data_IF_553377742992
#
_entry.id   IF_553377742992
#
_cell.length_a   1.000
_cell.length_b   1.000
_cell.length_c   1.000
_cell.angle_alpha   90.00
_cell.angle_beta   90.00
_cell.angle_gamma   90.00
#
_symmetry.space_group_name_H-M   'P 1'
#
loop_
_entity.id
_entity.type
_entity.pdbx_description
1 polymer ?
#
# COMPACT_ATOMS: atom_id res chain seq x y z
N UNK A 1 23.38 14.19 60.96
CA UNK A 1 23.53 14.52 59.70
C UNK A 1 24.01 13.65 59.16
N UNK A 2 23.30 12.57 58.03
CA UNK A 2 23.71 11.85 57.24
C UNK A 2 23.10 12.79 55.83
N UNK A 3 23.40 12.01 54.44
CA UNK A 3 23.54 12.79 53.34
C UNK A 3 22.37 11.75 52.96
N UNK A 4 21.23 12.50 52.18
CA UNK A 4 20.39 12.16 51.24
C UNK A 4 20.13 11.18 50.27
N UNK A 5 19.82 9.81 50.50
CA UNK A 5 19.97 9.21 49.16
C UNK A 5 19.02 9.48 47.65
N UNK A 6 19.70 9.37 46.46
CA UNK A 6 19.49 9.47 45.39
C UNK A 6 17.92 8.91 44.95
N UNK A 7 17.11 9.57 44.36
CA UNK A 7 15.68 9.23 44.35
C UNK A 7 15.66 8.22 42.88
N UNK A 8 15.09 6.86 43.02
CA UNK A 8 14.60 6.63 41.98
C UNK A 8 13.77 6.77 41.28
N UNK A 9 14.01 7.11 39.97
CA UNK A 9 13.08 7.03 38.68
C UNK A 9 12.14 5.82 38.09
N UNK A 10 11.31 5.98 37.65
CA UNK A 10 10.72 4.36 37.26
C UNK A 10 10.84 3.73 36.30
N UNK A 11 11.42 2.99 36.35
CA UNK A 11 12.20 2.38 34.66
C UNK A 11 10.42 1.95 34.55
N UNK A 12 9.91 1.73 33.42
CA UNK A 12 9.36 1.34 32.57
C UNK A 12 10.03 0.38 32.05
N UNK A 13 10.26 -0.66 32.88
CA UNK A 13 10.17 -2.21 32.29
C UNK A 13 9.22 -2.81 31.26
N UNK A 14 9.42 -2.68 30.26
CA UNK A 14 8.52 -3.75 29.45
C UNK A 14 8.28 -4.95 29.48
N UNK A 15 7.95 -5.50 30.37
CA UNK A 15 7.77 -6.99 30.55
C UNK A 15 7.20 -7.73 29.15
N UNK A 16 8.20 -8.90 28.79
CA UNK A 16 7.78 -9.57 27.59
C UNK A 16 6.77 -10.36 28.39
N UNK A 17 5.53 -10.55 27.77
CA UNK A 17 4.43 -11.50 27.92
C UNK A 17 5.12 -12.47 27.02
N UNK A 18 5.08 -13.75 27.31
CA UNK A 18 5.07 -14.94 27.02
C UNK A 18 4.46 -15.95 26.46
N UNK A 19 4.26 -15.79 24.86
CA UNK A 19 2.50 -16.43 24.34
C UNK A 19 1.81 -17.45 24.53
N UNK A 20 1.20 -17.68 25.41
CA UNK A 20 0.58 -19.18 25.45
C UNK A 20 0.44 -20.64 24.43
N UNK A 21 1.13 -21.70 24.58
CA UNK A 21 1.06 -22.34 23.39
C UNK A 21 0.02 -23.32 23.21
N UNK A 22 -1.36 -22.62 21.92
CA UNK A 22 -2.50 -23.76 22.23
C UNK A 22 -2.56 -23.88 20.03
N UNK A 23 -1.91 -25.27 19.67
CA UNK A 23 -2.03 -25.51 18.22
C UNK A 23 -3.29 -25.36 17.77
N UNK A 24 -4.21 -25.11 16.60
CA UNK A 24 -4.26 -25.64 15.25
C UNK A 24 -4.26 -24.86 14.66
N UNK A 25 -3.85 -25.26 13.50
CA UNK A 25 -3.58 -24.74 12.39
C UNK A 25 -4.85 -25.25 11.22
N UNK A 26 -5.32 -23.99 10.96
CA UNK A 26 -6.78 -23.82 10.15
C UNK A 26 -5.52 -23.82 8.67
N UNK A 27 -5.75 -24.75 7.71
CA UNK A 27 -5.50 -24.33 6.31
C UNK A 27 -6.41 -23.13 5.61
N UNK A 28 -5.73 -22.64 5.87
CA UNK A 28 -6.48 -21.36 4.57
C UNK A 28 -6.91 -21.73 3.27
N UNK A 29 -8.07 -22.03 3.04
CA UNK A 29 -8.42 -21.97 1.69
C UNK A 29 -8.15 -20.77 1.03
N UNK A 30 -7.17 -20.49 0.10
CA UNK A 30 -7.05 -19.84 -0.53
C UNK A 30 -8.35 -19.63 -1.35
N UNK A 31 -9.14 -18.09 -1.25
CA UNK A 31 -10.48 -17.80 -1.45
C UNK A 31 -10.00 -17.55 -3.61
N UNK A 32 -10.31 -18.04 -4.30
CA UNK A 32 -10.34 -17.45 -5.54
C UNK A 32 -10.84 -15.91 -5.62
N UNK A 33 -9.52 -14.93 -6.16
CA UNK A 33 -9.77 -13.24 -5.97
C UNK A 33 -10.91 -13.07 -7.21
N UNK A 34 -11.69 -12.65 -6.93
CA UNK A 34 -13.30 -11.74 -7.76
C UNK A 34 -12.42 -11.76 -8.86
N UNK A 35 -12.95 -12.20 -10.44
CA UNK A 35 -12.43 -11.78 -11.35
C UNK A 35 -12.51 -10.57 -11.62
N UNK A 36 -11.20 -10.13 -12.62
CA UNK A 36 -10.49 -8.63 -12.66
C UNK A 36 -11.69 -8.26 -13.52
N UNK A 37 -12.69 -7.12 -12.75
CA UNK A 37 -13.37 -6.36 -13.93
C UNK A 37 -12.92 -5.24 -14.76
N UNK A 38 -11.52 -4.77 -14.81
CA UNK A 38 -11.52 -3.65 -15.44
C UNK A 38 -10.08 -4.14 -16.77
N UNK A 39 -9.70 -3.30 -17.15
CA UNK A 39 -8.52 -3.40 -17.74
C UNK A 39 -7.07 -2.93 -16.60
N UNK A 40 -6.13 -4.16 -16.82
CA UNK A 40 -4.98 -3.93 -15.95
C UNK A 40 -4.75 -2.56 -16.77
N UNK A 41 -4.27 -1.60 -15.84
CA UNK A 41 -3.04 -0.64 -16.28
C UNK A 41 -2.10 -1.72 -17.17
N UNK A 42 -1.42 -0.67 -18.21
CA UNK A 42 -0.29 -1.01 -18.80
C UNK A 42 0.63 -0.92 -17.57
N UNK A 43 2.11 -1.26 -17.80
CA UNK A 43 2.62 -1.73 -16.73
C UNK A 43 3.60 -0.06 -16.41
N UNK A 44 3.84 -0.05 -17.87
CA UNK A 44 4.35 1.97 -18.05
C UNK A 44 3.51 2.82 -17.96
N UNK A 45 2.62 2.88 -17.84
CA UNK A 45 1.48 4.50 -17.20
C UNK A 45 1.20 3.93 -15.32
N UNK A 46 1.95 2.77 -15.11
CA UNK A 46 1.74 2.33 -13.34
C UNK A 46 3.59 3.11 -13.46
N UNK A 47 4.39 2.81 -13.91
CA UNK A 47 5.45 2.88 -14.09
C UNK A 47 5.50 4.60 -13.88
N UNK A 48 5.39 5.41 -14.58
CA UNK A 48 5.23 6.59 -14.74
C UNK A 48 4.50 7.69 -13.60
N UNK A 49 3.98 6.72 -12.92
CA UNK A 49 3.12 7.26 -11.50
C UNK A 49 4.07 7.16 -10.46
N UNK A 50 5.08 6.08 -10.35
CA UNK A 50 6.15 6.29 -9.29
C UNK A 50 7.09 6.83 -9.11
N UNK A 51 7.39 7.37 -8.01
CA UNK A 51 8.72 8.70 -7.74
C UNK A 51 9.21 8.00 -6.58
N UNK A 52 8.73 7.06 -6.10
CA UNK A 52 9.67 6.54 -4.61
C UNK A 52 9.33 4.91 -4.68
N UNK A 53 9.80 4.10 -3.95
CA UNK A 53 9.35 3.21 -3.27
C UNK A 53 9.96 3.19 -1.30
N UNK A 54 9.19 3.14 -0.59
CA UNK A 54 9.31 3.04 0.76
C UNK A 54 8.97 1.35 1.41
N UNK A 55 10.39 1.45 1.94
CA UNK A 55 10.67 0.03 2.58
C UNK A 55 10.43 0.42 4.49
N UNK A 56 9.53 -0.59 5.26
CA UNK A 56 9.21 0.01 6.81
C UNK A 56 8.94 -1.85 7.19
N UNK A 57 10.09 -1.20 8.51
CA UNK A 57 9.87 -2.68 9.63
C UNK A 57 10.53 -4.18 9.08
N UNK A 58 11.62 -4.12 7.99
CA UNK A 58 11.78 -5.27 7.67
C UNK A 58 12.96 -6.13 8.48
N UNK A 59 13.19 -5.60 9.71
CA UNK A 59 13.65 -5.99 10.77
C UNK A 59 15.40 -6.00 10.49
N UNK A 60 16.28 -6.21 11.38
CA UNK A 60 17.54 -5.94 11.54
C UNK A 60 18.22 -7.36 10.94
N UNK A 61 19.95 -7.40 9.98
CA UNK A 61 20.29 -8.40 9.38
C UNK A 61 21.39 -8.61 10.41
N UNK A 62 21.53 -8.72 11.49
CA UNK A 62 22.27 -8.99 12.71
C UNK A 62 21.49 -8.77 14.09
N UNK A 63 20.45 -10.15 14.41
CA UNK A 63 19.73 -9.66 15.68
C UNK A 63 20.69 -10.07 16.93
N UNK A 64 20.33 -9.63 17.87
CA UNK A 64 20.66 -9.45 19.16
C UNK A 64 21.47 -11.09 19.67
N UNK A 65 20.06 -11.95 19.47
CA UNK A 65 19.78 -13.22 19.76
C UNK A 65 20.40 -14.38 18.96
N UNK A 66 21.27 -13.80 17.62
CA UNK A 66 21.65 -14.71 16.64
C UNK A 66 20.38 -15.60 15.74
N UNK A 67 18.97 -15.11 16.02
CA UNK A 67 18.15 -15.67 15.84
C UNK A 67 18.44 -15.58 14.00
N UNK A 68 18.60 -16.90 13.12
CA UNK A 68 19.03 -17.07 12.58
C UNK A 68 17.80 -17.21 11.33
N UNK A 69 16.20 -17.11 11.73
CA UNK A 69 14.97 -17.45 11.20
C UNK A 69 14.56 -15.78 11.22
N UNK A 70 14.96 -14.80 12.03
CA UNK A 70 14.37 -13.38 12.02
C UNK A 70 15.21 -12.96 10.82
N UNK A 71 17.06 -13.14 10.93
CA UNK A 71 17.56 -13.13 9.99
C UNK A 71 17.37 -13.23 8.77
N UNK A 72 17.13 -14.38 8.45
CA UNK A 72 16.49 -14.86 6.93
C UNK A 72 15.19 -14.17 6.62
N UNK A 73 14.66 -14.11 7.52
CA UNK A 73 12.87 -13.35 7.05
C UNK A 73 13.58 -11.89 6.41
N UNK A 74 14.28 -11.43 7.31
CA UNK A 74 14.66 -10.01 6.60
C UNK A 74 15.50 -9.87 5.92
N UNK A 75 16.26 -10.63 5.17
CA UNK A 75 16.80 -10.82 4.09
C UNK A 75 15.51 -11.08 2.95
N UNK A 76 14.52 -12.50 3.37
CA UNK A 76 14.22 -12.47 2.08
C UNK A 76 12.87 -11.45 2.11
N UNK A 77 12.60 -10.69 3.00
CA UNK A 77 11.85 -9.54 2.81
C UNK A 77 12.74 -8.40 2.05
N UNK A 78 13.52 -8.08 2.34
CA UNK A 78 14.90 -7.11 1.28
C UNK A 78 14.40 -7.92 -0.15
N UNK A 79 14.78 -9.11 -0.24
CA UNK A 79 14.96 -9.56 -1.55
C UNK A 79 13.59 -9.37 -2.88
N UNK A 80 12.71 -9.53 -2.18
CA UNK A 80 11.53 -9.45 -2.49
C UNK A 80 10.84 -7.90 -2.89
N UNK A 81 11.19 -6.91 -1.35
CA UNK A 81 11.33 -5.57 -2.40
C UNK A 81 11.96 -5.14 -3.50
N UNK A 82 13.53 -5.52 -3.20
CA UNK A 82 14.28 -5.50 -4.88
C UNK A 82 14.11 -5.46 -5.46
N UNK A 83 13.29 -6.70 -5.96
CA UNK A 83 12.99 -7.64 -7.17
C UNK A 83 11.61 -6.78 -7.23
N UNK A 84 10.73 -6.48 -6.58
CA UNK A 84 9.77 -5.04 -6.97
C UNK A 84 9.92 -3.99 -7.91
N UNK A 85 11.31 -3.34 -6.91
CA UNK A 85 12.13 -2.54 -7.77
C UNK A 85 12.65 -2.49 -9.12
N UNK A 86 12.96 -3.30 -8.69
CA UNK A 86 13.71 -3.93 -10.19
C UNK A 86 12.61 -3.69 -11.07
N UNK A 87 11.59 -4.52 -11.20
CA UNK A 87 10.64 -5.06 -11.86
C UNK A 87 10.00 -3.58 -12.38
N UNK A 88 9.79 -2.58 -11.69
CA UNK A 88 9.42 -0.87 -11.18
C UNK A 88 9.81 -0.63 -12.56
N UNK A 89 11.12 -0.41 -11.98
CA UNK A 89 12.63 0.54 -12.73
C UNK A 89 12.78 -0.22 -14.35
N UNK A 90 12.17 -1.46 -14.72
CA UNK A 90 12.50 -1.78 -16.12
C UNK A 90 11.64 -1.46 -16.79
N UNK A 91 10.58 -1.34 -16.38
CA UNK A 91 8.63 -1.10 -17.02
C UNK A 91 8.82 0.23 -17.01
N UNK A 92 9.82 1.59 -16.01
CA UNK A 92 9.64 2.49 -16.36
C UNK A 92 10.65 3.14 -17.06
N UNK A 93 11.34 2.45 -17.96
CA UNK A 93 12.27 2.93 -19.15
C UNK A 93 13.87 3.23 -18.37
N UNK A 94 14.07 2.18 -17.12
CA UNK A 94 15.27 1.83 -16.76
C UNK A 94 15.89 3.05 -15.78
N UNK A 95 15.00 4.19 -15.59
CA UNK A 95 15.02 5.17 -14.58
C UNK A 95 15.74 4.32 -13.12
N UNK A 96 16.43 4.73 -11.99
CA UNK A 96 16.23 4.73 -10.58
C UNK A 96 15.22 5.01 -9.37
N UNK A 97 14.98 4.10 -9.28
CA UNK A 97 13.53 4.80 -8.24
C UNK A 97 14.31 4.83 -6.99
N UNK A 98 14.33 6.31 -5.98
CA UNK A 98 14.51 6.39 -4.98
C UNK A 98 14.12 5.53 -3.66
N UNK A 99 14.74 4.78 -3.32
CA UNK A 99 14.38 3.37 -1.66
C UNK A 99 14.79 4.44 -1.06
N UNK A 100 13.73 4.53 -0.02
CA UNK A 100 13.98 4.66 1.45
C UNK A 100 13.50 3.43 2.50
N UNK A 101 15.04 3.23 3.36
CA UNK A 101 14.00 2.25 4.50
C UNK A 101 14.13 3.25 5.60
N UNK A 102 12.98 2.35 6.65
CA UNK A 102 12.88 2.95 8.02
C UNK A 102 13.07 1.60 8.74
N UNK A 103 13.52 1.70 9.76
CA UNK A 103 13.50 -0.09 10.38
C UNK A 103 13.80 0.65 12.20
N UNK A 104 13.21 0.60 13.17
CA UNK A 104 13.87 1.62 14.31
C UNK A 104 14.75 0.64 14.47
N UNK A 105 15.01 -0.67 14.71
CA UNK A 105 16.02 -1.31 15.09
C UNK A 105 17.24 -1.85 14.24
N UNK A 106 17.67 -1.00 13.41
CA UNK A 106 18.56 -0.69 12.41
C UNK A 106 19.67 -0.60 13.56
N UNK A 107 20.57 -1.65 13.29
CA UNK A 107 22.03 -1.56 13.88
C UNK A 107 22.89 -0.53 12.99
N UNK A 108 24.31 0.19 13.05
CA UNK A 108 25.12 0.90 12.04
C UNK A 108 25.25 0.32 10.74
N UNK A 109 25.53 -1.59 11.13
CA UNK A 109 26.24 -2.37 10.20
C UNK A 109 25.22 -2.51 9.29
N UNK A 110 23.80 -3.16 9.99
CA UNK A 110 22.30 -2.13 9.14
C UNK A 110 21.87 -1.42 7.83
N UNK A 111 22.40 -0.27 8.93
CA UNK A 111 22.40 1.11 7.84
C UNK A 111 23.39 1.22 6.65
N UNK A 112 24.65 0.59 7.15
CA UNK A 112 25.71 0.72 5.92
C UNK A 112 25.42 -0.51 5.22
N UNK A 113 25.20 -1.74 5.09
CA UNK A 113 24.30 -2.95 4.01
C UNK A 113 23.37 -1.94 3.42
N UNK A 114 22.39 -1.45 4.27
CA UNK A 114 21.46 -0.42 2.91
C UNK A 114 21.86 0.58 1.90
N UNK A 115 22.69 1.50 2.79
CA UNK A 115 23.60 2.05 2.06
C UNK A 115 24.66 1.48 0.73
N UNK A 116 25.38 0.61 0.86
CA UNK A 116 26.43 -0.07 0.01
C UNK A 116 25.40 -0.97 -1.19
N UNK A 117 23.85 -0.70 -0.97
CA UNK A 117 22.92 -1.12 -2.15
C UNK A 117 22.83 0.15 -2.82
N UNK A 118 23.15 1.22 -2.55
CA UNK A 118 22.57 2.37 -3.23
C UNK A 118 21.39 3.22 -2.76
N UNK A 119 20.62 2.83 -1.56
CA UNK A 119 19.39 2.99 -1.18
C UNK A 119 19.65 4.02 0.50
N UNK A 120 18.27 4.70 0.52
CA UNK A 120 18.49 5.58 2.23
C UNK A 120 17.78 4.87 2.67
N UNK A 121 18.66 4.82 4.40
CA UNK A 121 18.02 4.71 5.62
C UNK A 121 17.85 6.06 6.05
N UNK A 122 16.56 6.09 6.14
CA UNK A 122 16.19 7.38 7.45
C UNK A 122 15.40 7.23 8.60
N UNK A 123 15.40 8.10 9.55
CA UNK A 123 14.93 7.67 10.92
C UNK A 123 13.56 7.90 11.18
N UNK A 124 12.66 7.19 11.69
CA UNK A 124 11.41 7.37 12.44
C UNK A 124 10.99 9.22 12.66
N UNK A 125 10.10 9.35 11.83
CA UNK A 125 8.73 9.01 11.14
C UNK A 125 8.91 9.00 9.54
N UNK A 126 10.29 9.98 9.20
CA UNK A 126 10.50 10.39 7.76
C UNK A 126 10.24 9.32 6.47
N UNK A 127 10.45 8.09 6.84
CA UNK A 127 10.23 7.45 5.46
C UNK A 127 7.87 7.30 5.23
N UNK A 128 7.97 7.30 6.50
CA UNK A 128 5.76 7.13 6.25
C UNK A 128 5.38 8.42 6.26
N UNK A 129 6.34 9.61 6.45
CA UNK A 129 6.04 11.02 5.89
C UNK A 129 6.12 11.07 4.42
N UNK A 130 6.90 10.16 3.78
CA UNK A 130 7.42 10.14 2.05
C UNK A 130 6.03 9.52 1.04
N UNK A 131 5.36 9.01 2.11
CA UNK A 131 4.25 7.98 1.42
C UNK A 131 2.84 8.92 1.08
N UNK A 132 2.91 8.96 -0.45
CA UNK A 132 1.89 9.67 -1.03
C UNK A 132 1.45 8.71 -2.12
N UNK A 133 0.63 9.23 -3.20
CA UNK A 133 -0.18 8.82 -3.99
C UNK A 133 1.01 7.85 -4.96
N UNK A 134 1.74 8.18 -5.27
CA UNK A 134 2.92 8.06 -5.74
C UNK A 134 4.38 6.92 -5.52
N UNK A 135 3.26 6.45 -4.57
CA UNK A 135 4.53 5.54 -4.01
C UNK A 135 4.57 4.29 -3.73
N UNK A 136 5.26 2.73 -4.22
CA UNK A 136 5.31 2.13 -3.51
C UNK A 136 5.69 2.08 -1.95
N UNK A 137 4.80 1.08 -1.41
CA UNK A 137 5.07 0.82 0.20
C UNK A 137 5.20 -0.47 0.33
N UNK A 138 6.10 -1.08 1.42
CA UNK A 138 6.46 -2.52 1.38
C UNK A 138 6.45 -2.46 3.09
N UNK A 139 5.58 -3.02 3.82
CA UNK A 139 6.21 -2.73 5.36
C UNK A 139 5.31 -4.32 5.89
N UNK A 140 5.53 -5.20 5.77
CA UNK A 140 5.33 -6.52 5.99
C UNK A 140 4.97 -6.83 7.57
N UNK A 141 3.81 -7.80 8.08
CA UNK A 141 4.18 -7.11 9.62
C UNK A 141 4.60 -6.04 10.81
N UNK A 142 3.60 -5.45 9.56
CA UNK A 142 3.96 -3.76 10.74
C UNK A 142 2.71 -3.84 12.26
N UNK A 143 2.95 -3.38 13.09
CA UNK A 143 1.90 -3.02 13.93
C UNK A 143 1.15 -1.92 12.76
N UNK A 144 -0.23 -1.71 13.52
CA UNK A 144 -1.68 -0.81 13.38
C UNK A 144 -0.94 0.49 13.24
N UNK A 145 -0.49 1.09 14.57
CA UNK A 145 -0.13 1.99 14.25
C UNK A 145 0.86 2.85 13.14
N UNK A 146 1.78 1.83 12.85
CA UNK A 146 2.82 2.07 11.64
C UNK A 146 2.17 2.34 10.58
N UNK A 147 1.09 1.37 10.12
CA UNK A 147 0.38 1.68 9.21
C UNK A 147 -0.46 2.99 9.02
N UNK A 148 -1.33 3.58 10.17
CA UNK A 148 -2.16 4.52 10.13
C UNK A 148 -0.79 5.53 9.68
N UNK A 149 -0.23 5.80 10.78
CA UNK A 149 0.98 6.58 10.30
C UNK A 149 1.29 7.02 8.91
N UNK A 150 2.13 5.80 8.35
CA UNK A 150 2.51 5.73 7.00
C UNK A 150 1.02 6.40 5.94
N UNK A 151 0.01 5.70 6.02
CA UNK A 151 -1.76 5.91 5.15
C UNK A 151 -1.62 7.25 5.47
N UNK A 152 -1.29 8.14 6.77
CA UNK A 152 -1.90 9.19 7.04
C UNK A 152 -2.37 10.31 5.52
N UNK A 153 -1.70 10.55 4.86
CA UNK A 153 -1.55 11.26 3.63
C UNK A 153 -2.47 10.74 2.37
N UNK A 154 -3.24 9.61 2.56
CA UNK A 154 -4.00 9.03 1.57
C UNK A 154 -3.48 7.64 1.02
N UNK A 155 -3.74 7.13 0.11
CA UNK A 155 -3.91 5.72 -0.47
C UNK A 155 -2.55 5.51 -0.95
N UNK A 156 -1.69 4.84 -1.20
CA UNK A 156 -0.16 4.61 -2.17
C UNK A 156 -0.94 4.69 -3.44
N UNK A 157 0.78 4.47 -4.23
CA UNK A 157 0.19 3.69 -5.82
C UNK A 157 -0.23 1.91 -5.15
N UNK A 158 1.08 1.51 -4.93
CA UNK A 158 0.82 -0.11 -4.46
C UNK A 158 0.96 -0.04 -2.95
N UNK A 159 0.79 -1.15 -2.52
CA UNK A 159 1.16 -1.18 -0.80
C UNK A 159 0.74 -2.50 -1.13
N UNK A 160 2.37 -2.92 0.16
CA UNK A 160 2.39 -4.75 0.45
C UNK A 160 2.41 -4.73 1.58
N UNK A 161 1.95 -5.21 2.41
CA UNK A 161 1.46 -5.09 3.87
C UNK A 161 0.58 -6.42 4.13
N UNK A 162 0.25 -6.72 5.53
CA UNK A 162 -1.40 -7.09 6.37
C UNK A 162 -2.52 -6.73 5.83
N UNK A 163 -3.00 -7.42 5.09
CA UNK A 163 -4.60 -7.44 3.93
C UNK A 163 -5.64 -6.56 5.10
N UNK A 164 -6.32 -5.97 4.60
CA UNK A 164 -7.50 -5.16 5.39
C UNK A 164 -8.37 -6.51 6.06
N UNK A 165 -8.34 -7.88 5.25
CA UNK A 165 -8.81 -8.70 5.69
C UNK A 165 -8.80 -9.48 6.83
N UNK A 166 -7.57 -9.15 7.31
CA UNK A 166 -6.69 -9.32 8.87
C UNK A 166 -7.34 -8.14 9.67
N UNK A 167 -7.11 -7.08 9.41
CA UNK A 167 -7.66 -5.96 10.42
C UNK A 167 -8.55 -5.86 10.92
N UNK A 168 -9.66 -6.40 9.95
CA UNK A 168 -11.48 -5.69 10.28
C UNK A 168 -11.91 -7.32 10.82
N UNK A 169 -10.77 -8.11 10.97
CA UNK A 169 -11.38 -9.25 12.08
C UNK A 169 -10.48 -9.10 13.89
N UNK A 170 -9.51 -8.16 13.57
CA UNK A 170 -8.82 -8.21 14.88
C UNK A 170 -9.27 -6.93 15.54
N UNK A 171 -10.52 -6.78 16.34
CA UNK A 171 -11.62 -5.92 17.31
C UNK A 171 -10.70 -5.33 18.20
N UNK A 172 -9.83 -4.63 17.85
CA UNK A 172 -8.66 -3.89 19.18
C UNK A 172 -9.44 -2.63 19.12
N UNK A 173 -9.64 -2.14 20.36
CA UNK A 173 -10.12 -0.79 21.10
C UNK A 173 -9.75 0.19 20.49
N UNK A 174 -9.25 0.78 19.21
CA UNK A 174 -8.79 1.32 19.00
C UNK A 174 -9.34 2.68 17.64
N UNK A 175 -9.22 3.88 17.74
CA UNK A 175 -9.89 4.81 16.49
C UNK A 175 -10.36 3.99 15.40
N UNK A 176 -11.62 4.45 15.03
CA UNK A 176 -12.25 3.81 14.40
C UNK A 176 -11.97 4.35 12.20
N UNK A 177 -10.98 5.31 12.45
CA UNK A 177 -10.45 5.46 11.27
C UNK A 177 -8.97 5.41 10.63
N UNK A 178 -8.08 5.52 11.76
CA UNK A 178 -6.84 5.22 11.79
C UNK A 178 -6.40 4.46 10.13
N UNK A 179 -7.13 3.46 9.87
CA UNK A 179 -6.74 2.77 8.64
C UNK A 179 -7.84 3.08 7.57
N UNK A 180 -8.35 3.62 7.62
CA UNK A 180 -9.41 4.06 6.42
C UNK A 180 -8.77 3.96 4.98
N UNK A 181 -7.51 4.44 4.77
CA UNK A 181 -7.27 4.51 3.43
C UNK A 181 -6.51 2.81 2.83
N UNK A 182 -6.53 1.97 4.25
CA UNK A 182 -6.30 0.29 3.94
C UNK A 182 -7.67 -0.23 3.18
N UNK A 183 -8.55 0.57 4.00
CA UNK A 183 -10.61 0.14 3.42
C UNK A 183 -10.30 0.57 1.98
N UNK A 184 -10.56 1.69 2.08
CA UNK A 184 -10.61 2.80 0.64
C UNK A 184 -9.77 1.75 -0.34
N UNK A 185 -8.56 1.26 -0.29
CA UNK A 185 -7.50 0.08 -0.83
C UNK A 185 -8.72 -0.80 -1.37
N UNK A 186 -8.82 -1.42 -0.19
CA UNK A 186 -9.88 -2.65 -0.38
C UNK A 186 -11.35 -2.45 -1.32
N UNK A 187 -11.27 -1.93 -1.15
CA UNK A 187 -12.72 -1.23 -2.43
C UNK A 187 -12.49 -0.76 -3.31
N UNK A 188 -11.09 -0.33 -3.92
CA UNK A 188 -10.90 0.35 -4.82
C UNK A 188 -10.04 -0.33 -5.46
N UNK A 189 -8.30 -1.08 -5.19
CA UNK A 189 -7.57 -0.98 -5.67
C UNK A 189 -7.78 -2.81 -6.49
N UNK A 190 -7.02 -3.19 -7.32
CA UNK A 190 -6.75 -4.14 -7.77
C UNK A 190 -6.14 -4.94 -5.95
N UNK A 191 -6.32 -6.58 -5.82
CA UNK A 191 -6.00 -7.01 -4.69
C UNK A 191 -5.43 -8.20 -5.06
N UNK A 192 -4.14 -8.74 -4.76
CA UNK A 192 -4.00 -10.21 -4.63
C UNK A 192 -3.04 -10.63 -3.31
N UNK A 193 -3.43 -11.73 -3.36
CA UNK A 193 -2.08 -12.66 -2.06
C UNK A 193 -0.82 -12.35 -2.67
N UNK A 194 -0.15 -11.82 -1.48
CA UNK A 194 1.37 -11.81 -1.74
C UNK A 194 2.19 -13.58 -1.86
N UNK A 195 2.89 -13.72 -2.89
CA UNK A 195 3.53 -15.34 -3.03
C UNK A 195 4.15 -15.83 -1.14
N UNK A 196 3.87 -16.71 -1.30
CA UNK A 196 4.02 -17.18 0.44
C UNK A 196 5.53 -17.50 -0.05
N UNK A 197 6.40 -17.36 1.10
CA UNK A 197 8.03 -18.40 1.59
C UNK A 197 7.43 -19.59 1.78
N UNK A 198 7.68 -20.62 1.18
CA UNK A 198 7.49 -22.30 1.29
C UNK A 198 8.66 -22.45 2.73
N UNK A 199 9.68 -21.76 3.04
CA UNK A 199 10.50 -22.34 3.94
C UNK A 199 10.35 -21.66 5.30
N UNK A 200 9.35 -20.73 5.31
CA UNK A 200 9.51 -19.63 6.62
C UNK A 200 7.89 -18.85 6.62
N UNK A 201 7.62 -17.82 7.38
CA UNK A 201 6.35 -16.83 7.40
C UNK A 201 6.24 -15.81 7.03
N UNK A 202 7.59 -15.59 6.12
CA UNK A 202 8.57 -13.99 5.93
C UNK A 202 7.17 -13.19 5.35
N UNK A 203 6.21 -13.84 4.84
CA UNK A 203 5.14 -13.23 4.24
C UNK A 203 3.60 -13.44 4.67
N UNK A 204 3.33 -14.47 6.26
CA UNK A 204 2.27 -14.59 6.28
C UNK A 204 0.99 -13.47 6.08
N UNK A 205 -0.18 -13.20 6.28
CA UNK A 205 -1.14 -12.90 6.19
C UNK A 205 -1.00 -11.33 5.27
N UNK A 206 0.10 -11.64 3.94
CA UNK A 206 0.58 -10.04 3.53
C UNK A 206 -0.39 -10.25 1.94
N UNK A 207 -0.93 -9.34 1.68
CA UNK A 207 -1.60 -8.96 0.38
C UNK A 207 -0.92 -7.69 -0.15
N UNK A 208 -0.73 -7.74 -1.72
CA UNK A 208 -0.31 -6.71 -2.69
C UNK A 208 -1.96 -5.87 -2.90
N UNK A 209 -2.04 -4.72 -2.65
CA UNK A 209 -2.72 -3.22 -3.79
C UNK A 209 -2.02 -2.56 -4.33
N UNK A 210 -2.59 -2.34 -5.27
CA UNK A 210 -2.43 -1.55 -6.80
C UNK A 210 -3.89 -0.94 -7.11
N UNK A 211 -3.10 0.78 -7.23
CA UNK A 211 -4.10 1.17 -7.86
C UNK A 211 -4.83 0.87 -9.04
N UNK A 212 -5.96 0.60 -9.73
CA UNK A 212 -6.61 0.58 -10.99
C UNK A 212 -6.41 1.83 -11.90
N UNK A 213 -6.54 1.67 -13.36
CA UNK A 213 -6.69 2.74 -14.10
C UNK A 213 -8.07 3.46 -13.79
N UNK A 214 -8.48 4.55 -13.70
CA UNK A 214 -9.36 5.53 -14.44
C UNK A 214 -9.79 4.27 -15.53
N UNK A 215 -10.92 3.37 -15.14
CA UNK A 215 -11.75 3.39 -16.07
C UNK A 215 -12.11 4.94 -16.95
N UNK A 216 -11.78 5.20 -18.22
CA UNK A 216 -12.66 5.95 -18.77
C UNK A 216 -14.24 5.89 -18.18
N UNK A 217 -14.83 6.59 -17.24
CA UNK A 217 -16.10 6.51 -17.24
C UNK A 217 -17.01 6.37 -18.27
N UNK A 218 -17.53 5.27 -17.67
CA UNK A 218 -18.88 5.32 -18.62
C UNK A 218 -19.58 6.91 -18.83
N UNK A 219 -19.47 7.37 -19.65
CA UNK A 219 -20.17 8.79 -19.80
C UNK A 219 -21.39 8.42 -19.75
N UNK A 220 -22.22 9.05 -18.43
CA UNK A 220 -23.56 8.51 -19.03
C UNK A 220 -24.33 8.95 -19.80
N UNK A 221 -24.96 8.42 -20.86
CA UNK A 221 -25.27 8.85 -22.36
C UNK A 221 -26.01 10.15 -22.04
N UNK A 222 -25.73 11.06 -22.16
CA UNK A 222 -26.44 12.45 -21.99
C UNK A 222 -28.16 11.62 -23.24
N UNK A 223 -28.94 11.77 -22.65
CA UNK A 223 -30.43 11.48 -23.34
C UNK A 223 -30.51 12.28 -24.13
N UNK A 224 -30.24 11.84 -25.25
CA UNK A 224 -30.48 12.96 -26.34
C UNK A 224 -32.30 12.42 -26.48
N UNK A 225 -32.91 13.32 -25.91
CA UNK A 225 -34.18 14.19 -25.79
C UNK A 225 -34.32 14.28 -27.73
N UNK A 226 -34.06 13.88 -28.24
CA UNK A 226 -35.29 14.06 -29.59
C UNK A 226 -36.00 14.21 -29.84
N UNK A 227 -36.67 15.64 -29.10
CA UNK A 227 -38.25 15.85 -29.53
C UNK A 227 -38.39 15.81 -31.14
N UNK A 228 -39.21 14.52 -31.59
CA UNK A 228 -39.72 14.52 -32.79
C UNK A 228 -40.99 15.34 -32.47
N UNK A 229 -41.81 16.30 -33.51
CA UNK A 229 -42.44 17.01 -33.37
C UNK A 229 -42.38 17.64 -34.86
N UNK A 230 -42.65 16.82 -36.12
CA UNK A 230 -42.69 17.15 -37.50
C UNK A 230 -44.41 16.85 -37.83
N UNK A 231 -45.63 17.38 -37.89
CA UNK A 231 -46.21 17.68 -38.65
C UNK A 231 -47.27 18.65 -38.79
N UNK A 232 -47.69 19.53 -39.49
CA UNK A 232 -49.50 20.30 -39.67
C UNK A 232 -48.69 21.52 -39.24
N UNK A 233 -48.53 22.57 -40.12
CA UNK A 233 -49.30 23.62 -40.35
C UNK A 233 -48.15 23.87 -41.73
N UNK A 234 -49.10 23.14 -42.81
CA UNK A 234 -49.21 23.47 -44.29
C UNK A 234 -50.04 24.81 -44.47
N UNK A 235 -50.24 26.05 -44.85
CA UNK A 235 -50.65 26.99 -45.71
C UNK A 235 -50.38 28.53 -44.98
N UNK A 236 -49.33 29.34 -45.02
CA UNK A 236 -49.89 30.54 -45.33
C UNK A 236 -48.50 31.46 -45.62
N UNK A 237 -47.61 30.51 -46.79
CA UNK A 237 -46.42 31.25 -46.93
C UNK A 237 -46.05 30.99 -48.41
N UNK A 238 -47.66 30.91 -49.21
CA UNK A 238 -47.04 31.08 -50.80
C UNK A 238 -48.05 31.89 -51.30
N UNK A 239 -48.20 33.47 -50.76
CA UNK A 239 -49.17 34.43 -51.41
C UNK A 239 -48.23 35.71 -51.21
N UNK A 240 -46.90 35.90 -51.51
CA UNK A 240 -46.03 36.86 -51.49
C UNK A 240 -44.96 36.74 -52.78
N UNK A 241 -45.70 36.70 -53.72
CA UNK A 241 -45.04 36.83 -55.22
C UNK A 241 -45.84 36.66 -56.33
N UNK A 242 -46.77 37.56 -56.30
CA UNK A 242 -47.40 37.98 -57.88
C UNK A 242 -47.85 38.84 -57.87
N UNK A 243 -47.36 39.69 -58.68
CA UNK A 243 -47.99 41.30 -59.43
C UNK A 243 -47.62 42.37 -58.96
N UNK A 244 -46.42 42.78 -58.91
CA UNK A 244 -46.84 44.89 -59.65
C UNK A 244 -45.79 44.69 -60.79
N UNK A 245 -46.70 44.86 -61.62
CA UNK A 245 -46.75 45.71 -62.71
C UNK A 245 -47.64 45.52 -63.47
#
# INVERSE_FOLDING_TARGET
MAPPSPASTPDDEWTFVQPKKTRRANALTASIPPPRTGPLRAVPDIAAEYRAAVCLGIGTFDPADGSGEARRRTYVQLIAFLVMVDELEKNAGGEKLPCFFQEPIFTASDRSFIASLGHRVVDSPAACERVDRSTLIFGVHLYRPVYALALKNGPPAVFVGTGWDVWDRVSLAEEPHDLASLKVMEQTYGKAAFPQDALGTAFSSTSVYWRRAASEEAVPAAASREGEAHAQDDLADKLASVSIT
#
